data_IF_672231441533
#
_entry.id   IF_672231441533
#
_cell.length_a   1.000
_cell.length_b   1.000
_cell.length_c   1.000
_cell.angle_alpha   90.00
_cell.angle_beta   90.00
_cell.angle_gamma   90.00
#
_symmetry.space_group_name_H-M   'P 1'
#
loop_
_entity.id
_entity.type
_entity.pdbx_description
1 polymer ?
#
# COMPACT_ATOMS: atom_id res chain seq x y z
N UNK A 1 74.38 42.28 -0.87
CA UNK A 1 73.01 43.31 -1.13
C UNK A 1 72.16 42.63 -1.81
N UNK A 2 71.23 42.07 -1.00
CA UNK A 2 69.83 42.31 -0.11
C UNK A 2 68.97 42.76 -1.10
N UNK A 3 68.34 42.08 -0.90
CA UNK A 3 66.63 42.56 -0.73
C UNK A 3 65.93 42.89 -1.67
N UNK A 4 64.61 42.43 -2.22
CA UNK A 4 63.44 42.73 -1.31
C UNK A 4 62.70 41.52 -2.41
N UNK A 5 61.23 40.82 -1.56
CA UNK A 5 60.21 40.30 -1.81
C UNK A 5 60.37 38.91 -2.74
N UNK A 6 60.51 38.07 -1.90
CA UNK A 6 59.84 36.92 -1.38
C UNK A 6 58.79 37.08 -0.67
N UNK A 7 57.72 37.14 -1.29
CA UNK A 7 56.22 37.17 -0.92
C UNK A 7 55.05 36.89 -1.47
N UNK A 8 54.91 35.41 -2.43
CA UNK A 8 54.03 34.66 -2.46
C UNK A 8 53.91 33.40 -2.99
N UNK A 9 53.46 32.77 -2.57
CA UNK A 9 54.13 30.42 -2.86
C UNK A 9 54.62 30.63 -1.32
N UNK A 10 54.41 30.69 -0.66
CA UNK A 10 54.90 29.68 0.50
C UNK A 10 54.21 28.46 0.84
N UNK A 11 55.08 27.39 0.64
CA UNK A 11 54.71 25.75 0.16
C UNK A 11 53.32 25.55 1.29
N UNK A 12 52.54 25.10 0.82
CA UNK A 12 51.02 24.02 1.62
C UNK A 12 51.23 22.29 0.96
N UNK A 13 51.84 21.83 1.97
CA UNK A 13 51.68 20.65 2.14
C UNK A 13 50.59 20.03 1.41
N UNK A 14 50.58 18.87 0.59
CA UNK A 14 49.64 18.19 -0.01
C UNK A 14 49.24 17.52 1.08
N UNK A 15 48.18 17.61 2.49
CA UNK A 15 47.67 16.88 3.38
C UNK A 15 46.00 16.96 2.30
N UNK A 16 45.60 15.48 2.03
CA UNK A 16 44.67 15.17 1.70
C UNK A 16 43.39 16.18 2.37
N UNK A 17 42.14 16.25 1.62
CA UNK A 17 41.21 16.56 2.33
C UNK A 17 40.38 15.77 3.25
N UNK A 18 40.16 15.80 4.33
CA UNK A 18 39.54 14.93 5.35
C UNK A 18 37.89 14.66 4.48
N UNK A 19 38.02 13.79 4.22
CA UNK A 19 36.15 13.57 3.53
C UNK A 19 35.67 13.64 5.02
N UNK A 20 34.93 15.05 4.35
CA UNK A 20 33.91 15.45 5.10
C UNK A 20 33.29 14.63 4.73
N UNK A 21 32.59 13.60 5.52
CA UNK A 21 31.18 12.81 5.92
C UNK A 21 30.04 13.37 5.38
N UNK A 22 29.27 13.45 3.74
CA UNK A 22 28.16 13.92 3.46
C UNK A 22 27.11 14.19 4.56
N UNK A 23 26.64 15.26 5.06
CA UNK A 23 25.57 15.12 5.60
C UNK A 23 24.21 15.00 4.95
N UNK A 24 23.79 13.33 4.83
CA UNK A 24 22.50 13.51 4.33
C UNK A 24 21.38 14.20 4.17
N UNK A 25 21.12 14.71 2.93
CA UNK A 25 19.98 15.99 3.38
C UNK A 25 18.82 15.54 4.61
N UNK A 26 19.09 15.97 5.18
CA UNK A 26 17.48 15.95 6.49
C UNK A 26 16.58 15.63 5.37
N UNK A 27 16.37 14.27 5.89
CA UNK A 27 14.70 13.18 5.14
C UNK A 27 13.77 14.32 4.91
N UNK A 28 12.99 14.65 4.64
CA UNK A 28 11.74 15.89 4.31
C UNK A 28 10.83 14.83 4.97
N UNK A 29 10.97 13.79 5.02
CA UNK A 29 9.70 12.94 5.79
C UNK A 29 10.34 11.90 6.75
N UNK A 30 10.05 11.88 7.94
CA UNK A 30 10.53 10.97 9.12
C UNK A 30 9.70 9.88 9.22
N UNK A 31 8.43 9.80 8.76
CA UNK A 31 7.38 9.23 8.70
C UNK A 31 7.33 8.28 7.24
N UNK A 32 6.50 6.98 7.11
CA UNK A 32 6.40 6.40 5.43
C UNK A 32 5.16 6.02 5.71
N UNK A 33 4.38 5.99 5.21
CA UNK A 33 2.65 5.40 4.26
C UNK A 33 3.11 4.63 3.18
N UNK A 34 2.80 2.68 3.31
CA UNK A 34 2.96 1.68 2.29
C UNK A 34 1.45 1.98 2.00
N UNK A 35 1.01 2.34 0.79
CA UNK A 35 -0.01 2.18 -0.01
C UNK A 35 0.15 0.55 -0.90
N UNK A 36 -0.16 -0.62 -0.26
CA UNK A 36 0.21 -1.59 -1.11
C UNK A 36 -1.22 -1.89 -2.17
N UNK A 37 -0.76 -2.80 -3.51
CA UNK A 37 -1.68 -2.36 -4.64
C UNK A 37 -1.69 -4.04 -5.44
N UNK A 38 -2.34 -4.26 -5.98
CA UNK A 38 -2.67 -5.65 -6.66
C UNK A 38 -3.63 -6.44 -6.40
N UNK A 39 -3.79 -7.33 -7.70
CA UNK A 39 -4.89 -8.12 -7.63
C UNK A 39 -5.53 -9.12 -6.10
N UNK A 40 -6.62 -9.68 -6.26
CA UNK A 40 -6.33 -10.84 -5.02
C UNK A 40 -5.43 -12.30 -5.69
N UNK A 41 -4.96 -12.67 -4.61
CA UNK A 41 -3.59 -13.87 -4.98
C UNK A 41 -2.55 -13.32 -5.45
N UNK A 42 -2.25 -12.13 -5.13
CA UNK A 42 -1.22 -11.46 -6.28
C UNK A 42 0.19 -11.75 -5.17
N UNK A 43 -0.24 -11.58 -3.68
CA UNK A 43 0.83 -11.92 -2.60
C UNK A 43 0.98 -10.35 -1.95
N UNK A 44 -0.30 -9.20 -2.03
CA UNK A 44 -0.04 -8.21 -0.92
C UNK A 44 0.08 -8.46 0.54
N UNK A 45 -0.74 -9.36 1.12
CA UNK A 45 0.01 -9.62 2.57
C UNK A 45 1.08 -10.48 3.00
N UNK A 46 1.30 -11.17 1.86
CA UNK A 46 2.62 -11.42 2.26
C UNK A 46 3.59 -10.65 2.13
N UNK A 47 3.43 -9.43 1.26
CA UNK A 47 4.23 -8.13 1.08
C UNK A 47 3.88 -7.59 2.23
N UNK A 48 3.21 -7.00 2.43
CA UNK A 48 2.73 -6.27 4.16
C UNK A 48 3.61 -7.19 5.34
N UNK A 49 3.35 -8.38 5.24
CA UNK A 49 3.93 -9.25 6.29
C UNK A 49 5.67 -9.21 6.12
N UNK A 50 6.43 -9.27 5.09
CA UNK A 50 7.48 -9.00 5.22
C UNK A 50 8.14 -7.37 5.12
N UNK A 51 7.58 -6.25 4.73
CA UNK A 51 7.42 -4.91 5.48
C UNK A 51 7.28 -5.09 6.82
N UNK A 52 6.45 -5.58 7.80
CA UNK A 52 6.47 -5.46 9.13
C UNK A 52 7.13 -6.13 9.83
N UNK A 53 8.12 -7.44 9.23
CA UNK A 53 9.44 -7.86 9.56
C UNK A 53 10.71 -7.27 9.69
N UNK A 54 10.71 -6.38 8.15
CA UNK A 54 11.67 -5.11 7.80
C UNK A 54 11.57 -3.93 9.20
N UNK A 55 10.44 -3.99 9.50
CA UNK A 55 9.83 -2.18 10.02
C UNK A 55 9.08 -3.15 11.51
N UNK A 56 9.76 -3.29 12.66
CA UNK A 56 8.70 -3.91 13.72
C UNK A 56 7.89 -3.13 14.52
N UNK A 57 7.88 -1.85 13.99
CA UNK A 57 7.36 -0.80 14.31
C UNK A 57 6.11 -0.73 13.27
N UNK A 58 5.82 -1.26 12.30
CA UNK A 58 4.53 -1.07 11.36
C UNK A 58 3.27 -1.31 11.96
N UNK A 59 2.24 -0.77 11.14
CA UNK A 59 0.95 -0.86 11.80
C UNK A 59 0.35 -1.43 10.46
N UNK A 60 -0.18 -2.97 10.06
CA UNK A 60 -0.69 -2.97 9.19
C UNK A 60 -2.49 -2.79 9.18
N UNK A 61 -2.94 -2.37 8.34
CA UNK A 61 -4.33 -1.67 7.94
C UNK A 61 -5.19 -2.87 7.01
N UNK A 62 -6.06 -3.65 7.13
CA UNK A 62 -7.08 -4.29 5.82
C UNK A 62 -8.08 -3.90 6.03
N UNK A 63 -9.04 -3.89 4.85
CA UNK A 63 -10.01 -3.70 5.47
C UNK A 63 -10.78 -5.24 5.18
N UNK A 64 -10.55 -5.91 4.92
CA UNK A 64 -10.91 -7.43 5.08
C UNK A 64 -10.72 -7.74 6.27
N UNK A 65 -9.87 -7.14 7.42
CA UNK A 65 -10.08 -7.32 8.65
C UNK A 65 -11.51 -6.96 9.52
N UNK A 66 -12.91 -6.50 8.61
CA UNK A 66 -13.56 -6.05 8.89
C UNK A 66 -14.46 -7.59 9.20
N UNK A 67 -14.23 -7.98 8.12
CA UNK A 67 -15.34 -9.56 7.36
C UNK A 67 -14.89 -10.62 8.82
N UNK A 68 -13.61 -10.30 9.60
CA UNK A 68 -13.58 -11.33 10.41
C UNK A 68 -14.01 -11.80 11.72
N UNK A 69 -14.73 -12.40 12.12
CA UNK A 69 -15.33 -12.71 12.61
C UNK A 69 -14.72 -13.65 13.94
N UNK A 70 -15.32 -13.29 14.95
CA UNK A 70 -15.00 -13.49 16.51
C UNK A 70 -13.91 -14.70 16.84
N UNK A 71 -14.24 -16.25 15.98
CA UNK A 71 -13.94 -17.19 16.07
C UNK A 71 -12.65 -17.02 14.76
N UNK A 72 -12.36 -16.21 13.89
CA UNK A 72 -11.15 -16.18 13.12
C UNK A 72 -11.96 -16.57 11.56
N UNK A 73 -13.29 -16.83 11.45
CA UNK A 73 -13.48 -17.09 10.16
C UNK A 73 -13.74 -16.07 9.11
N UNK A 74 -13.87 -15.74 8.19
CA UNK A 74 -13.89 -14.63 7.25
C UNK A 74 -15.55 -14.84 6.92
N UNK A 75 -16.37 -13.59 6.68
CA UNK A 75 -17.65 -13.78 6.01
C UNK A 75 -17.95 -12.05 5.15
N UNK A 76 -17.64 -12.03 4.01
CA UNK A 76 -17.81 -11.41 3.46
C UNK A 76 -19.25 -11.04 3.31
N UNK A 77 -19.57 -9.66 3.51
CA UNK A 77 -21.15 -9.12 3.17
C UNK A 77 -20.94 -7.53 2.25
N UNK A 78 -20.97 -7.87 1.19
CA UNK A 78 -20.97 -6.42 0.05
C UNK A 78 -21.52 -5.31 0.94
N UNK A 79 -22.97 -5.43 1.51
CA UNK A 79 -23.81 -4.25 1.76
C UNK A 79 -23.21 -3.29 2.94
N UNK A 80 -21.76 -4.18 3.71
CA UNK A 80 -20.94 -3.63 4.55
C UNK A 80 -19.85 -3.01 4.26
N UNK A 81 -19.72 -3.38 2.91
CA UNK A 81 -18.29 -2.70 1.95
C UNK A 81 -17.87 -1.29 2.35
N UNK A 82 -18.33 -0.41 2.28
CA UNK A 82 -18.84 1.03 2.68
C UNK A 82 -18.24 1.20 3.74
N UNK A 83 -19.17 0.42 4.67
CA UNK A 83 -18.51 0.47 6.20
C UNK A 83 -17.23 0.05 6.60
N UNK A 84 -17.05 -1.07 6.32
CA UNK A 84 -15.48 -1.66 6.17
C UNK A 84 -14.64 -0.72 5.73
N UNK A 85 -14.60 0.15 4.87
CA UNK A 85 -13.60 1.13 4.35
C UNK A 85 -13.49 2.46 5.56
N UNK A 86 -14.66 2.96 5.90
CA UNK A 86 -14.52 3.80 6.20
C UNK A 86 -14.08 3.64 7.72
N UNK A 87 -14.33 2.32 8.68
CA UNK A 87 -13.92 1.63 9.55
C UNK A 87 -12.04 1.67 9.08
N UNK A 88 -11.61 1.20 8.34
CA UNK A 88 -9.99 0.82 8.38
C UNK A 88 -9.18 2.37 8.12
N UNK A 89 -10.15 3.08 7.04
CA UNK A 89 -10.09 4.53 6.77
C UNK A 89 -9.58 5.51 8.85
N UNK A 90 -10.28 5.21 9.58
CA UNK A 90 -10.23 5.34 10.42
C UNK A 90 -9.07 4.97 11.30
N UNK A 91 -9.36 3.72 11.56
CA UNK A 91 -7.92 3.07 11.96
C UNK A 91 -6.49 3.41 11.49
N UNK A 92 -6.02 3.46 10.59
CA UNK A 92 -5.19 4.56 9.42
C UNK A 92 -4.92 5.98 9.94
N UNK A 93 -5.90 6.38 9.93
CA UNK A 93 -5.92 7.88 10.29
C UNK A 93 -4.87 8.24 11.70
N UNK A 94 -5.89 7.47 12.82
CA UNK A 94 -5.49 7.49 14.45
C UNK A 94 -4.31 7.27 14.51
N UNK A 95 -4.13 6.22 13.86
CA UNK A 95 -2.53 5.46 13.66
C UNK A 95 -1.35 6.31 13.53
N UNK A 96 -1.79 7.41 11.54
CA UNK A 96 -0.78 8.26 11.28
C UNK A 96 -1.16 9.17 12.39
N UNK A 97 -2.13 10.09 12.96
CA UNK A 97 -2.05 11.15 14.00
C UNK A 97 -1.31 10.91 15.15
N UNK A 98 -1.20 9.13 15.76
CA UNK A 98 -0.47 9.05 16.40
C UNK A 98 1.13 8.94 16.52
N UNK A 99 1.65 9.11 15.45
CA UNK A 99 2.95 9.09 14.91
C UNK A 99 3.13 8.01 14.50
N UNK A 100 2.57 6.50 13.84
CA UNK A 100 3.14 5.25 14.36
C UNK A 100 3.69 5.38 12.80
N UNK A 101 4.81 4.83 12.72
CA UNK A 101 5.42 5.01 11.43
C UNK A 101 6.14 3.40 11.54
N UNK A 102 6.27 2.87 10.22
CA UNK A 102 5.55 3.32 8.69
C UNK A 102 3.91 2.36 9.09
N UNK A 103 2.87 2.85 8.36
CA UNK A 103 1.61 2.79 8.26
C UNK A 103 1.59 1.80 6.93
N UNK A 104 0.97 0.90 7.00
CA UNK A 104 1.12 -0.31 5.49
C UNK A 104 -0.48 -0.38 5.37
N UNK A 105 -1.23 0.31 4.45
CA UNK A 105 -2.65 -0.07 3.81
C UNK A 105 -2.31 -1.98 2.98
N UNK A 106 -2.82 -2.62 3.61
CA UNK A 106 -3.17 -3.59 2.79
C UNK A 106 -4.00 -4.40 2.14
N UNK A 107 -4.55 -2.82 1.50
CA UNK A 107 -6.14 -3.38 0.27
C UNK A 107 -5.57 -3.54 -1.53
N UNK A 108 -6.29 -3.97 -2.06
CA UNK A 108 -6.36 -4.24 -3.62
C UNK A 108 -5.86 -2.81 -4.25
N UNK A 109 -6.17 -1.87 -3.66
CA UNK A 109 -5.85 -0.46 -4.65
C UNK A 109 -5.54 -0.62 -5.81
N UNK A 110 -6.92 -0.60 -6.53
CA UNK A 110 -6.88 -1.28 -8.01
C UNK A 110 -7.14 -0.05 -9.30
N UNK A 111 -8.05 1.24 -8.22
CA UNK A 111 -8.10 2.45 -8.31
C UNK A 111 -7.33 3.13 -7.71
N UNK A 112 -6.77 4.49 -8.64
CA UNK A 112 -6.01 5.83 -7.50
C UNK A 112 -7.33 6.45 -6.79
N UNK A 113 -8.46 6.50 -6.91
CA UNK A 113 -9.49 6.98 -5.68
C UNK A 113 -9.88 6.01 -4.51
N UNK A 114 -9.49 5.04 -4.78
CA UNK A 114 -9.82 4.18 -3.78
C UNK A 114 -8.10 4.53 -2.19
N UNK A 115 -7.09 4.96 -2.71
CA UNK A 115 -6.10 5.32 -2.20
C UNK A 115 -6.23 6.77 -1.50
N UNK A 116 -6.81 7.54 -2.37
CA UNK A 116 -7.06 8.74 -2.20
C UNK A 116 -6.91 9.69 -0.55
N UNK A 117 -8.16 8.82 0.04
CA UNK A 117 -8.18 9.08 1.55
C UNK A 117 -6.65 8.87 2.41
N UNK A 118 -6.29 7.82 2.34
CA UNK A 118 -5.22 7.67 2.96
C UNK A 118 -4.01 8.47 2.78
N UNK A 119 -3.84 8.98 0.97
CA UNK A 119 -3.06 9.96 0.90
C UNK A 119 -3.10 11.37 1.32
N UNK A 120 -4.29 11.72 1.54
CA UNK A 120 -4.75 13.36 2.33
C UNK A 120 -4.37 12.87 3.60
N UNK A 121 -4.80 12.14 4.05
CA UNK A 121 -4.12 11.34 6.08
C UNK A 121 -2.87 11.63 5.76
N UNK A 122 -2.08 11.04 4.59
CA UNK A 122 -0.46 11.32 5.11
C UNK A 122 0.25 12.68 5.15
N UNK A 123 -0.32 13.23 3.76
CA UNK A 123 0.04 14.81 3.84
C UNK A 123 -0.26 15.85 5.40
N UNK A 124 -1.52 15.68 5.52
CA UNK A 124 -2.11 16.01 6.86
C UNK A 124 -0.83 15.63 8.46
N UNK A 125 -0.65 14.34 8.19
CA UNK A 125 0.60 14.03 9.00
C UNK A 125 2.19 13.81 8.83
N UNK A 126 2.11 14.67 7.86
CA UNK A 126 4.01 14.85 6.96
C UNK A 126 4.17 13.14 6.72
N UNK A 127 3.82 12.15 6.31
CA UNK A 127 4.36 10.97 5.68
C UNK A 127 4.61 11.22 4.42
N UNK A 128 6.08 10.48 3.95
CA UNK A 128 6.19 9.92 2.45
C UNK A 128 4.64 9.06 2.34
N UNK A 129 4.54 8.91 0.97
CA UNK A 129 3.64 8.16 0.23
C UNK A 129 4.57 7.58 -0.42
N UNK A 130 4.20 5.98 -0.50
CA UNK A 130 5.06 4.99 -1.09
C UNK A 130 4.24 3.91 -1.57
N UNK A 131 4.13 3.87 -2.86
CA UNK A 131 2.49 2.77 -3.37
C UNK A 131 3.74 1.59 -3.73
N UNK A 132 3.22 0.02 -3.36
CA UNK A 132 4.03 -0.97 -3.33
C UNK A 132 3.49 -2.04 -4.33
N UNK A 133 3.77 -2.87 -5.01
CA UNK A 133 2.99 -3.95 -5.33
C UNK A 133 3.76 -5.12 -5.23
N UNK A 134 2.77 -6.61 -5.02
CA UNK A 134 4.01 -7.47 -5.22
C UNK A 134 4.75 -7.35 -6.68
N UNK A 135 5.98 -8.39 -6.19
CA UNK A 135 7.01 -8.61 -7.20
C UNK A 135 6.82 -9.85 -7.74
N UNK A 136 5.34 -10.61 -7.96
CA UNK A 136 5.18 -12.21 -7.74
C UNK A 136 5.03 -12.07 -9.60
N UNK A 137 5.83 -13.07 -9.95
CA UNK A 137 5.69 -13.29 -11.81
C UNK A 137 4.14 -13.56 -12.16
N UNK A 138 3.03 -14.03 -11.12
CA UNK A 138 2.30 -14.25 -11.34
C UNK A 138 0.71 -13.03 -11.38
N UNK A 139 1.06 -11.74 -10.91
CA UNK A 139 0.50 -10.60 -9.98
C UNK A 139 -0.87 -10.39 -11.03
N UNK A 140 -0.64 -11.01 -12.26
CA UNK A 140 -1.40 -10.40 -13.18
C UNK A 140 -1.90 -11.63 -14.13
N UNK A 141 -1.70 -12.92 -13.73
CA UNK A 141 -1.87 -14.13 -14.36
C UNK A 141 -3.29 -14.80 -13.39
N UNK A 142 -4.53 -14.63 -13.80
CA UNK A 142 -5.59 -14.53 -13.44
C UNK A 142 -5.75 -15.85 -12.65
N UNK A 143 -5.57 -16.92 -13.62
CA UNK A 143 -5.91 -18.45 -13.44
C UNK A 143 -4.86 -18.26 -12.22
N UNK A 144 -3.90 -18.17 -11.90
CA UNK A 144 -3.31 -18.46 -10.89
C UNK A 144 -3.63 -17.31 -9.50
N UNK A 145 -4.04 -16.29 -9.56
CA UNK A 145 -4.18 -15.18 -8.79
C UNK A 145 -5.80 -16.28 -8.38
N UNK A 146 -6.62 -16.66 -9.08
CA UNK A 146 -8.13 -17.27 -8.57
C UNK A 146 -7.97 -18.54 -7.85
N UNK A 147 -6.32 -19.11 -8.24
CA UNK A 147 -6.04 -20.13 -7.40
C UNK A 147 -5.62 -20.29 -6.19
N UNK A 148 -4.92 -19.07 -6.07
CA UNK A 148 -4.49 -18.43 -4.91
C UNK A 148 -4.93 -17.68 -3.79
N UNK A 149 -6.02 -17.09 -4.33
CA UNK A 149 -7.03 -16.18 -3.08
C UNK A 149 -7.46 -17.11 -1.98
N UNK A 150 -7.06 -16.60 -1.07
CA UNK A 150 -8.00 -17.00 0.24
C UNK A 150 -9.43 -16.37 0.67
N UNK A 151 -9.93 -15.57 -0.20
CA UNK A 151 -11.14 -15.12 0.02
C UNK A 151 -12.19 -15.06 -0.91
N UNK A 152 -11.81 -16.20 -1.82
CA UNK A 152 -12.88 -17.27 -2.63
C UNK A 152 -13.23 -15.98 -3.84
N UNK A 153 -12.65 -14.71 -4.25
CA UNK A 153 -12.91 -13.88 -5.35
C UNK A 153 -12.87 -15.14 -6.52
N UNK A 154 -14.24 -14.68 -6.94
CA UNK A 154 -14.57 -15.76 -8.79
C UNK A 154 -12.96 -15.16 -9.82
N UNK A 155 -12.82 -15.63 -10.64
CA UNK A 155 -12.32 -15.82 -11.74
C UNK A 155 -12.64 -14.83 -12.60
N UNK A 156 -13.85 -14.83 -12.72
CA UNK A 156 -14.58 -13.90 -13.76
C UNK A 156 -14.37 -12.24 -12.70
N UNK A 157 -14.49 -11.98 -11.41
CA UNK A 157 -14.09 -11.00 -10.48
C UNK A 157 -12.84 -10.36 -10.67
N UNK A 158 -11.71 -11.72 -11.03
CA UNK A 158 -10.56 -11.03 -10.89
C UNK A 158 -9.99 -10.79 -11.92
N UNK A 159 -10.40 -10.86 -13.43
CA UNK A 159 -10.93 -10.66 -14.63
C UNK A 159 -10.98 -9.35 -14.52
N UNK A 160 -12.11 -9.25 -14.28
CA UNK A 160 -12.77 -7.71 -14.42
C UNK A 160 -11.85 -6.46 -13.88
N UNK A 161 -11.18 -7.58 -12.42
CA UNK A 161 -10.36 -6.37 -11.58
C UNK A 161 -9.08 -6.11 -12.05
N UNK A 162 -8.51 -7.13 -12.57
CA UNK A 162 -6.91 -7.11 -13.73
C UNK A 162 -7.24 -5.66 -14.80
N UNK A 163 -8.73 -5.98 -15.49
CA UNK A 163 -8.87 -5.05 -16.75
C UNK A 163 -9.35 -3.80 -16.09
N UNK A 164 -9.50 -3.25 -14.71
CA UNK A 164 -9.76 -1.94 -13.81
C UNK A 164 -8.60 -1.51 -13.94
N UNK A 165 -7.38 -2.03 -13.63
CA UNK A 165 -6.28 -1.79 -12.86
C UNK A 165 -5.57 -1.00 -13.43
N UNK A 166 -5.54 0.60 -12.46
CA UNK A 166 -5.25 1.36 -13.30
C UNK A 166 -3.21 1.59 -12.68
N UNK A 167 -2.53 1.76 -14.17
CA UNK A 167 -1.00 1.52 -13.85
C UNK A 167 -0.35 2.90 -14.09
N UNK A 168 0.58 2.97 -13.34
CA UNK A 168 1.80 3.83 -12.98
C UNK A 168 1.04 5.40 -12.58
N UNK A 169 0.43 4.76 -11.30
CA UNK A 169 -0.02 5.43 -10.21
C UNK A 169 1.12 5.95 -9.80
N UNK A 170 0.62 7.74 -9.41
CA UNK A 170 1.92 8.53 -8.73
C UNK A 170 1.07 9.45 -7.67
N UNK A 171 1.54 9.91 -6.56
CA UNK A 171 0.88 11.14 -5.58
C UNK A 171 -0.11 11.76 -6.05
N UNK A 172 0.24 12.28 -7.36
CA UNK A 172 -0.55 13.38 -7.98
C UNK A 172 -1.48 13.07 -8.13
N UNK A 173 -1.90 11.48 -9.46
CA UNK A 173 -2.99 11.41 -10.11
C UNK A 173 -3.80 10.47 -8.82
N UNK A 174 -3.23 10.35 -7.78
CA UNK A 174 -3.83 10.21 -6.33
C UNK A 174 -4.80 11.07 -6.09
N UNK A 175 -3.95 12.50 -5.70
CA UNK A 175 -4.59 13.22 -5.26
C UNK A 175 -5.57 13.82 -6.28
N UNK A 176 -5.42 14.01 -7.46
CA UNK A 176 -6.12 14.55 -8.66
C UNK A 176 -7.78 13.22 -8.71
N UNK A 177 -7.43 12.15 -8.27
CA UNK A 177 -8.90 11.28 -8.73
C UNK A 177 -10.40 11.23 -8.03
N UNK A 178 -11.10 10.82 -8.98
CA UNK A 178 -12.67 11.12 -8.13
C UNK A 178 -13.25 9.66 -8.22
N UNK A 179 -13.41 9.21 -7.46
CA UNK A 179 -14.29 8.35 -6.59
C UNK A 179 -15.81 8.17 -8.07
N UNK A 180 -15.94 7.40 -8.83
CA UNK A 180 -17.46 7.26 -9.67
C UNK A 180 -18.56 7.49 -8.65
N UNK A 181 -19.78 8.79 -9.13
CA UNK A 181 -21.23 8.47 -8.17
C UNK A 181 -21.49 7.26 -8.13
N UNK A 182 -21.84 6.27 -8.61
CA UNK A 182 -22.17 4.82 -8.95
C UNK A 182 -21.34 3.76 -8.74
N UNK A 183 -20.48 3.88 -8.17
CA UNK A 183 -19.31 2.45 -7.92
C UNK A 183 -19.85 1.60 -7.46
N UNK A 184 -20.52 1.91 -6.20
CA UNK A 184 -20.84 0.72 -5.36
C UNK A 184 -22.98 0.66 -6.22
N UNK A 185 -23.03 0.91 -7.00
CA UNK A 185 -24.44 0.88 -7.31
C UNK A 185 -25.00 0.29 -9.02
N UNK A 186 -23.69 0.45 -9.48
CA UNK A 186 -23.48 0.06 -11.07
C UNK A 186 -23.74 -1.47 -11.03
N UNK A 187 -24.57 -2.18 -11.42
CA UNK A 187 -24.91 -3.32 -11.39
C UNK A 187 -23.86 -4.59 -11.82
N UNK A 188 -22.59 -3.98 -12.21
CA UNK A 188 -21.74 -4.76 -12.28
C UNK A 188 -20.82 -5.25 -11.16
N UNK A 189 -21.17 -4.90 -9.98
CA UNK A 189 -21.30 -5.95 -8.36
C UNK A 189 -22.48 -6.70 -8.33
N UNK A 190 -23.27 -6.71 -8.89
CA UNK A 190 -24.18 -6.61 -8.35
C UNK A 190 -24.46 -8.59 -8.62
N UNK A 191 -24.57 -8.60 -10.17
CA UNK A 191 -24.38 -9.83 -11.19
C UNK A 191 -23.53 -10.76 -10.74
N UNK A 192 -22.01 -9.99 -10.49
CA UNK A 192 -21.06 -11.32 -9.75
C UNK A 192 -20.97 -11.40 -8.26
N UNK A 193 -21.77 -10.71 -7.37
CA UNK A 193 -21.78 -11.08 -5.77
C UNK A 193 -22.73 -12.15 -5.65
N UNK A 194 -23.72 -12.36 -7.01
CA UNK A 194 -24.71 -13.23 -6.34
C UNK A 194 -24.54 -15.11 -6.36
N UNK A 195 -23.17 -15.13 -6.89
CA UNK A 195 -22.34 -16.56 -6.35
C UNK A 195 -21.53 -16.62 -5.00
N UNK A 196 -21.93 -15.90 -4.35
CA UNK A 196 -21.57 -15.79 -2.48
C UNK A 196 -21.97 -16.55 -2.47
N UNK A 197 -23.38 -17.09 -2.75
CA UNK A 197 -24.16 -18.30 -1.64
C UNK A 197 -23.90 -19.11 -1.58
N UNK A 198 -22.94 -19.47 -0.19
CA UNK A 198 -23.14 -20.72 0.52
C UNK A 198 -22.87 -22.06 -0.35
N UNK A 199 -21.79 -22.11 -1.00
CA UNK A 199 -21.29 -23.59 -1.73
C UNK A 199 -20.33 -23.82 -0.29
N UNK A 200 -20.41 -24.52 0.70
CA UNK A 200 -19.65 -25.57 1.72
C UNK A 200 -21.25 -26.36 1.77
N UNK A 201 -20.95 -27.67 0.62
CA UNK A 201 -21.43 -28.72 1.03
C UNK A 201 -20.80 -29.39 2.03
N UNK A 202 -20.91 -30.23 3.06
CA UNK A 202 -20.10 -30.78 3.54
C UNK A 202 -19.39 -31.78 2.87
N UNK A 203 -17.88 -31.38 2.78
CA UNK A 203 -16.98 -32.80 3.02
C UNK A 203 -16.07 -32.73 3.65
N UNK A 204 -16.53 -33.58 4.94
CA UNK A 204 -15.59 -33.82 6.07
C UNK A 204 -15.99 -35.23 6.36
N UNK A 205 -15.09 -36.33 6.13
CA UNK A 205 -15.15 -37.76 6.60
C UNK A 205 -16.44 -38.56 6.93
N UNK A 206 -16.64 -39.77 6.58
CA UNK A 206 -15.60 -40.63 5.92
C UNK A 206 -15.94 -42.07 5.12
#
# INVERSE_FOLDING_TARGET
MEDSLARAFGGLSLQQPRRAQGRRPARRFSKSLFLLRGLPGSGKSTLARQLKREFPNAAIFSTDEYFITKDGTYEFNPDCLGEAHKWNQERARKAMKNGKSPVIIDNTNIHAWEMKPYVIMALENRYEVIFREPDTRWKFHVQELARRNHHGVPREKIQWMKDQYEHDVTFHTVLHSEEPARYWNSGDYSHLNSSFANNRTNRSRN
#
